data_IF_274896554654
#
_entry.id   IF_274896554654
#
_cell.length_a   1.000
_cell.length_b   1.000
_cell.length_c   1.000
_cell.angle_alpha   90.00
_cell.angle_beta   90.00
_cell.angle_gamma   90.00
#
_symmetry.space_group_name_H-M   'P 1'
#
loop_
_entity.id
_entity.type
_entity.pdbx_description
1 polymer ?
#
# COMPACT_ATOMS: atom_id res chain seq x y z
N UNK A 1 -5.27 2.95 -16.10
CA UNK A 1 -4.67 2.34 -15.93
C UNK A 1 -3.07 1.95 -15.95
N UNK A 2 -3.67 1.36 -16.84
CA UNK A 2 -2.33 -0.04 -17.46
C UNK A 2 -0.91 0.77 -17.38
N UNK A 3 -1.44 2.27 -18.71
CA UNK A 3 -0.05 3.08 -18.66
C UNK A 3 0.64 3.48 -17.70
N UNK A 4 -0.23 3.90 -16.73
CA UNK A 4 0.88 4.31 -15.46
C UNK A 4 1.75 3.84 -14.95
N UNK A 5 0.83 1.98 -14.85
CA UNK A 5 2.00 1.31 -14.12
C UNK A 5 2.66 0.31 -14.66
N UNK A 6 2.64 0.64 -16.62
CA UNK A 6 4.12 0.58 -17.40
C UNK A 6 4.87 1.44 -17.26
N UNK A 7 4.87 2.73 -16.47
CA UNK A 7 5.47 3.88 -16.64
C UNK A 7 5.99 3.68 -15.03
N UNK A 8 5.61 3.09 -14.19
CA UNK A 8 6.36 2.40 -12.45
C UNK A 8 7.50 1.87 -13.27
N UNK A 9 7.82 1.05 -14.13
CA UNK A 9 9.04 0.08 -14.35
C UNK A 9 10.47 1.24 -15.21
N UNK A 10 10.03 2.36 -15.49
CA UNK A 10 10.83 3.40 -16.70
C UNK A 10 11.29 4.01 -15.21
N UNK A 11 12.82 3.90 -15.16
CA UNK A 11 13.35 4.67 -13.93
C UNK A 11 12.89 6.47 -14.22
N UNK A 12 12.98 6.58 -15.22
CA UNK A 12 12.92 8.17 -15.36
C UNK A 12 11.32 8.62 -15.21
N UNK A 13 10.33 7.70 -15.70
CA UNK A 13 9.16 7.82 -15.37
C UNK A 13 8.29 7.39 -13.98
N UNK A 14 8.77 6.55 -13.42
CA UNK A 14 8.56 6.06 -11.90
C UNK A 14 8.25 7.15 -10.87
N UNK A 15 9.39 8.39 -10.72
CA UNK A 15 8.51 9.24 -9.98
C UNK A 15 7.15 10.18 -10.26
N UNK A 16 6.69 10.48 -11.64
CA UNK A 16 5.84 11.47 -11.69
C UNK A 16 4.69 10.21 -12.20
N UNK A 17 4.84 8.61 -12.10
CA UNK A 17 3.67 7.60 -12.03
C UNK A 17 3.28 7.57 -11.36
N UNK A 18 4.37 7.45 -10.07
CA UNK A 18 3.48 7.04 -8.32
C UNK A 18 2.70 8.23 -8.11
N UNK A 19 3.00 9.69 -8.91
CA UNK A 19 1.93 10.37 -7.88
C UNK A 19 0.91 10.36 -8.29
N UNK A 20 0.93 10.10 -9.98
CA UNK A 20 -0.25 9.92 -10.66
C UNK A 20 -1.49 8.66 -10.32
N UNK A 21 -0.47 7.65 -9.77
CA UNK A 21 -1.14 6.23 -9.07
C UNK A 21 -1.79 6.58 -7.77
N UNK A 22 -0.97 7.88 -7.22
CA UNK A 22 -1.79 7.61 -5.61
C UNK A 22 -2.74 8.96 -5.68
N UNK A 23 -2.82 9.62 -7.07
CA UNK A 23 -3.95 10.43 -6.97
C UNK A 23 -4.91 9.50 -7.56
N UNK A 24 -4.81 8.72 -8.33
CA UNK A 24 -5.66 7.87 -9.02
C UNK A 24 -6.23 7.08 -7.83
N UNK A 25 -6.06 6.31 -7.07
CA UNK A 25 -6.34 6.03 -5.70
C UNK A 25 -7.15 6.48 -4.66
N UNK A 26 -6.98 7.52 -4.98
CA UNK A 26 -8.17 8.55 -3.97
C UNK A 26 -9.35 8.13 -4.45
N UNK A 27 -9.81 7.72 -5.32
CA UNK A 27 -11.21 7.15 -6.05
C UNK A 27 -11.11 5.65 -5.80
N UNK A 28 -12.16 5.07 -5.35
CA UNK A 28 -11.94 3.21 -4.61
C UNK A 28 -12.14 2.72 -6.15
N UNK A 29 -13.07 2.97 -6.75
CA UNK A 29 -12.75 2.06 -8.00
C UNK A 29 -11.79 1.84 -9.19
N UNK A 30 -10.75 2.98 -9.15
CA UNK A 30 -9.54 2.74 -9.72
C UNK A 30 -8.29 2.15 -8.59
N UNK A 31 -8.98 2.00 -7.40
CA UNK A 31 -7.76 0.53 -6.92
C UNK A 31 -8.03 -0.71 -7.52
N UNK A 32 -9.20 -0.81 -7.46
CA UNK A 32 -9.47 -1.88 -8.13
C UNK A 32 -8.81 -2.24 -9.47
N UNK A 33 -9.17 -1.48 -10.01
CA UNK A 33 -8.32 -1.52 -11.47
C UNK A 33 -6.93 -1.51 -11.47
N UNK A 34 -6.29 -1.35 -10.42
CA UNK A 34 -4.45 -0.91 -10.05
C UNK A 34 -4.27 -2.39 -9.61
N UNK A 35 -5.01 -2.81 -8.72
CA UNK A 35 -4.78 -4.37 -8.48
C UNK A 35 -4.86 -5.04 -9.44
N UNK A 36 -5.89 -5.29 -10.15
CA UNK A 36 -6.10 -6.03 -11.10
C UNK A 36 -4.85 -6.16 -12.34
N UNK A 37 -4.26 -4.95 -12.86
CA UNK A 37 -3.32 -4.68 -13.53
C UNK A 37 -2.09 -4.70 -12.90
N UNK A 38 -2.08 -5.09 -11.31
CA UNK A 38 -0.59 -5.45 -11.04
C UNK A 38 0.11 -4.43 -10.48
N UNK A 39 -0.32 -3.18 -9.80
CA UNK A 39 0.09 -2.35 -9.71
C UNK A 39 1.43 -2.26 -8.45
N UNK A 40 0.87 -2.94 -7.53
CA UNK A 40 1.63 -3.62 -6.21
C UNK A 40 3.02 -4.23 -6.81
N UNK A 41 3.03 -4.72 -7.64
CA UNK A 41 4.74 -5.39 -7.89
C UNK A 41 5.43 -4.33 -8.61
N UNK A 42 5.09 -2.99 -9.13
CA UNK A 42 5.60 -2.22 -9.73
C UNK A 42 5.78 -0.99 -9.21
N UNK A 43 5.83 -0.87 -8.00
CA UNK A 43 5.39 0.35 -7.01
C UNK A 43 7.06 0.10 -6.52
N UNK A 44 8.02 1.00 -6.70
CA UNK A 44 9.63 1.16 -6.38
C UNK A 44 9.18 1.83 -4.66
N UNK A 45 9.70 1.44 -3.50
CA UNK A 45 9.88 1.87 -2.49
C UNK A 45 10.98 2.95 -2.08
N UNK A 46 11.83 2.78 -3.53
CA UNK A 46 13.24 3.77 -2.55
C UNK A 46 13.26 4.84 -3.28
N UNK A 47 14.01 6.14 -2.31
CA UNK A 47 14.87 7.25 -2.75
C UNK A 47 13.56 8.14 -2.19
N UNK A 48 13.39 8.82 -3.04
CA UNK A 48 12.50 10.82 -2.95
C UNK A 48 10.60 10.21 -3.01
N UNK A 49 10.20 8.93 -3.82
CA UNK A 49 9.41 8.86 -3.66
C UNK A 49 9.03 7.66 -2.64
N UNK A 50 9.42 7.02 -2.21
CA UNK A 50 9.10 6.38 -0.96
C UNK A 50 8.22 6.51 -0.20
N UNK A 51 7.85 7.70 0.09
CA UNK A 51 6.74 8.12 0.92
C UNK A 51 5.02 8.28 0.38
N UNK A 52 5.03 8.40 -1.45
CA UNK A 52 4.33 8.49 -2.03
C UNK A 52 3.84 6.88 -2.65
N UNK A 53 4.93 6.21 -2.29
CA UNK A 53 4.84 4.75 -3.04
C UNK A 53 4.23 4.31 -2.06
N UNK A 54 4.54 4.02 -0.47
CA UNK A 54 3.53 3.70 0.72
C UNK A 54 2.55 4.24 1.31
N UNK A 55 2.14 5.43 0.76
CA UNK A 55 0.86 6.15 0.75
C UNK A 55 -0.10 5.50 -0.64
N UNK A 56 0.35 4.67 -1.29
CA UNK A 56 -0.49 4.73 -2.76
C UNK A 56 -0.94 2.93 -2.13
N UNK A 57 0.67 2.08 -1.65
CA UNK A 57 0.15 1.01 -1.28
C UNK A 57 -1.09 0.46 -0.37
N UNK A 58 -0.54 1.64 1.04
CA UNK A 58 -2.15 1.56 1.78
C UNK A 58 -3.24 1.81 1.17
N UNK A 59 -3.64 2.64 0.19
CA UNK A 59 -4.66 3.17 -0.57
C UNK A 59 -5.04 1.48 -1.16
N UNK A 60 -4.02 0.99 -1.93
CA UNK A 60 -4.48 -0.55 -2.92
C UNK A 60 -4.98 -1.50 -1.47
N UNK A 61 -4.46 -1.05 -0.45
CA UNK A 61 -4.55 -2.21 0.43
C UNK A 61 -6.00 -2.10 1.55
N UNK A 62 -6.59 -1.05 1.36
CA UNK A 62 -8.03 -0.69 1.66
C UNK A 62 -8.81 -1.74 0.90
N UNK A 63 -8.36 -2.12 -0.61
CA UNK A 63 -9.38 -2.90 -1.21
C UNK A 63 -9.31 -4.42 -0.80
N UNK A 64 -10.28 -5.56 -0.99
CA UNK A 64 -9.89 -6.82 -0.47
C UNK A 64 -8.93 -7.87 -1.41
N UNK A 65 -9.14 -7.08 -2.71
CA UNK A 65 -7.94 -7.34 -3.95
C UNK A 65 -6.69 -7.30 -3.58
N UNK A 66 -6.20 -5.89 -3.18
CA UNK A 66 -5.58 -5.18 -2.86
C UNK A 66 -3.99 -5.53 -1.68
N UNK A 67 -5.12 -6.30 -0.42
CA UNK A 67 -4.44 -6.70 0.88
C UNK A 67 -4.38 -8.33 0.53
N UNK A 68 -5.13 -9.39 -0.50
CA UNK A 68 -4.84 -10.80 -0.69
C UNK A 68 -3.68 -10.51 -1.55
N UNK A 69 -3.29 -9.52 -2.74
CA UNK A 69 -2.44 -9.57 -3.22
C UNK A 69 -0.84 -9.34 -2.59
N UNK A 70 -1.04 -7.93 -1.75
CA UNK A 70 -0.05 -7.86 -0.76
C UNK A 70 0.52 -9.12 0.27
N UNK A 71 -0.57 -9.83 0.94
CA UNK A 71 -0.26 -11.06 1.54
C UNK A 71 0.34 -12.18 0.85
N UNK A 72 -0.16 -12.27 -0.46
CA UNK A 72 0.34 -13.24 -1.79
C UNK A 72 1.65 -12.77 -2.31
N UNK A 73 2.16 -11.43 -2.31
CA UNK A 73 3.02 -11.34 -3.27
C UNK A 73 4.55 -11.49 -2.18
N UNK A 74 5.01 -12.36 -2.19
CA UNK A 74 6.49 -12.57 -2.33
C UNK A 74 7.37 -11.61 -1.41
N UNK A 75 6.86 -10.30 -2.16
CA UNK A 75 7.76 -9.09 -1.03
C UNK A 75 7.25 -9.46 0.21
N UNK A 76 6.39 -10.04 0.91
CA UNK A 76 6.00 -10.04 2.97
C UNK A 76 7.55 -10.00 2.87
N UNK A 77 8.26 -10.72 2.64
CA UNK A 77 9.25 -11.36 3.32
C UNK A 77 10.75 -10.05 3.14
N UNK A 78 10.77 -9.82 2.02
CA UNK A 78 11.87 -8.64 1.48
C UNK A 78 11.07 -7.58 2.07
N UNK A 79 10.04 -7.41 2.28
CA UNK A 79 9.85 -5.70 2.60
C UNK A 79 9.56 -6.10 4.21
N UNK A 80 9.50 -7.28 4.58
CA UNK A 80 9.42 -7.34 6.40
C UNK A 80 11.09 -6.42 7.09
N UNK A 81 11.74 -6.60 5.72
CA UNK A 81 13.78 -6.61 6.58
C UNK A 81 13.75 -5.26 5.52
N UNK A 82 13.08 -5.23 4.55
CA UNK A 82 13.61 -3.37 4.05
C UNK A 82 12.60 -2.57 4.67
N UNK A 83 10.71 -2.85 4.78
CA UNK A 83 10.52 -1.60 4.99
C UNK A 83 11.17 -1.31 7.04
N UNK A 84 11.11 -2.66 7.65
CA UNK A 84 11.74 -2.17 8.75
C UNK A 84 12.62 -0.99 8.97
N UNK A 85 13.77 -1.36 8.44
CA UNK A 85 14.58 -0.39 7.62
C UNK A 85 14.60 0.88 7.69
N UNK A 86 13.54 0.63 6.59
CA UNK A 86 13.21 1.70 5.96
C UNK A 86 12.35 2.72 6.75
N UNK A 87 10.95 2.53 7.28
CA UNK A 87 10.04 2.73 8.68
C UNK A 87 10.97 3.45 9.46
N UNK A 88 12.15 2.53 10.11
CA UNK A 88 12.79 3.31 11.10
C UNK A 88 13.36 4.31 10.71
N UNK A 89 14.16 4.86 9.26
CA UNK A 89 15.04 5.95 9.04
C UNK A 89 13.66 7.00 8.56
N UNK A 90 12.59 6.88 8.14
CA UNK A 90 11.33 7.84 7.75
C UNK A 90 11.04 8.04 9.15
N UNK A 91 10.75 9.94 9.18
CA UNK A 91 9.85 10.09 10.07
C UNK A 91 8.40 10.95 9.24
N UNK A 92 7.59 11.42 10.76
CA UNK A 92 6.40 11.67 9.79
C UNK A 92 5.36 11.23 9.10
N UNK A 93 4.41 11.21 8.04
CA UNK A 93 3.69 10.32 7.03
C UNK A 93 3.93 9.24 6.65
N UNK A 94 5.58 9.30 6.17
CA UNK A 94 5.84 7.92 5.24
C UNK A 94 6.04 6.69 6.63
N UNK A 95 6.58 6.77 7.81
CA UNK A 95 6.57 5.84 8.94
C UNK A 95 4.92 5.27 9.14
N UNK A 96 4.40 5.90 9.09
CA UNK A 96 2.31 5.98 9.09
C UNK A 96 2.19 5.23 8.27
N UNK A 97 2.32 5.37 7.27
CA UNK A 97 1.99 4.79 5.82
C UNK A 97 2.69 3.24 5.71
N UNK A 98 3.91 2.87 5.81
CA UNK A 98 4.99 2.05 6.24
C UNK A 98 4.21 1.14 7.66
N UNK A 99 3.89 1.49 8.61
CA UNK A 99 3.02 0.92 9.67
C UNK A 99 2.24 0.39 8.89
N UNK A 100 1.35 0.85 8.57
CA UNK A 100 -0.39 0.49 7.76
C UNK A 100 0.08 -0.27 7.04
N UNK A 101 0.47 -0.23 6.19
CA UNK A 101 0.63 -1.64 5.31
C UNK A 101 1.17 -2.78 5.70
N UNK A 102 2.12 -2.72 6.95
CA UNK A 102 2.50 -4.17 7.59
C UNK A 102 1.86 -4.28 8.24
N UNK A 103 0.84 -3.36 8.88
CA UNK A 103 -0.72 -4.09 9.97
C UNK A 103 -1.28 -4.70 8.75
N UNK A 104 -1.34 -4.60 7.52
CA UNK A 104 -2.26 -5.63 6.57
C UNK A 104 -1.44 -7.15 6.35
N UNK A 105 -0.03 -7.01 5.93
CA UNK A 105 0.52 -8.29 6.28
C UNK A 105 -0.03 -9.16 7.03
N UNK A 106 0.76 -8.44 9.14
CA UNK A 106 0.78 -9.27 10.21
C UNK A 106 -1.36 -9.38 10.98
N UNK A 107 -1.86 -8.64 10.20
CA UNK A 107 -3.20 -8.47 10.39
C UNK A 107 -3.84 -9.55 10.01
N UNK A 108 -3.56 -10.82 9.50
CA UNK A 108 -4.13 -12.01 9.14
C UNK A 108 -4.71 -12.78 9.99
N UNK A 109 -4.61 -13.20 10.98
CA UNK A 109 -4.70 -13.58 11.89
C UNK A 109 -5.62 -13.07 13.12
N UNK A 110 -7.06 -13.50 13.78
CA UNK A 110 -7.62 -13.31 14.55
C UNK A 110 -7.34 -14.07 16.03
N UNK A 111 -6.50 -13.27 16.96
CA UNK A 111 -6.78 -13.86 18.39
C UNK A 111 -5.46 -13.31 19.30
N UNK A 112 -5.75 -12.95 19.97
CA UNK A 112 -4.45 -12.88 21.25
C UNK A 112 -3.80 -11.65 21.13
N UNK A 113 -4.17 -10.41 21.65
CA UNK A 113 -3.45 -9.93 23.15
C UNK A 113 -1.76 -8.90 22.49
N UNK A 114 -2.09 -7.77 22.34
CA UNK A 114 -1.02 -7.30 22.50
C UNK A 114 -1.42 -5.20 22.17
N UNK A 115 -1.67 -4.40 22.83
CA UNK A 115 -2.18 -3.18 22.87
C UNK A 115 -0.86 -1.91 22.14
N UNK A 116 -1.06 -1.90 20.61
CA UNK A 116 -0.03 -1.36 19.82
C UNK A 116 -1.01 -0.29 18.92
N UNK A 117 -2.69 -0.16 18.82
CA UNK A 117 -2.91 0.36 17.68
C UNK A 117 -4.69 0.95 18.57
N UNK A 118 -4.06 1.48 19.85
CA UNK A 118 -5.38 2.53 20.89
C UNK A 118 -6.06 3.36 19.74
N UNK A 119 -4.97 4.15 18.56
CA UNK A 119 -5.55 5.54 18.09
C UNK A 119 -4.79 5.23 16.22
N UNK A 120 -4.84 4.48 16.13
CA UNK A 120 -4.94 4.02 14.46
C UNK A 120 -5.84 3.40 13.93
N UNK A 121 -7.05 4.00 12.80
CA UNK A 121 -8.09 3.24 12.36
C UNK A 121 -7.17 2.27 11.49
N UNK A 122 -6.96 0.84 11.51
CA UNK A 122 -6.06 0.26 10.65
C UNK A 122 -6.74 -0.21 9.33
N UNK A 123 -5.96 0.13 8.42
CA UNK A 123 -6.81 -0.45 7.39
C UNK A 123 -7.26 -2.03 7.45
N UNK A 124 -7.53 -2.69 7.96
CA UNK A 124 -8.22 -4.03 8.53
C UNK A 124 -9.22 -3.78 8.56
N UNK A 125 -9.50 -2.63 9.32
CA UNK A 125 -11.08 -1.72 9.73
C UNK A 125 -11.68 -1.18 8.60
N UNK A 126 -10.47 0.01 7.68
CA UNK A 126 -11.14 0.31 6.44
C UNK A 126 -11.43 -0.27 5.25
N UNK A 127 -11.31 -1.90 5.21
CA UNK A 127 -11.75 -2.74 4.15
C UNK A 127 -13.31 -3.13 4.04
N UNK A 128 -13.57 -3.29 5.66
CA UNK A 128 -14.89 -3.79 5.77
C UNK A 128 -15.85 -2.64 5.25
N UNK A 129 -15.01 -1.07 5.71
CA UNK A 129 -15.94 0.12 5.50
C UNK A 129 -16.56 0.21 3.80
N UNK A 130 -15.59 -0.19 2.65
CA UNK A 130 -15.53 0.39 1.49
C UNK A 130 -16.47 0.18 0.41
N UNK A 131 -17.26 -1.04 0.73
CA UNK A 131 -18.06 -1.51 -0.26
C UNK A 131 -19.20 -1.18 -0.78
N UNK A 132 -19.59 0.19 -0.54
CA UNK A 132 -20.65 1.18 -1.17
C UNK A 132 -20.75 2.36 -1.58
N UNK A 133 -19.41 2.34 -2.44
CA UNK A 133 -19.36 3.40 -3.42
C UNK A 133 -18.98 3.34 -4.35
N UNK A 134 -19.42 2.47 -5.26
CA UNK A 134 -19.20 2.24 -6.83
C UNK A 134 -20.69 1.85 -7.85
N UNK A 135 -21.62 2.58 -7.75
CA UNK A 135 -22.82 2.78 -8.40
C UNK A 135 -22.96 4.07 -9.51
#
# INVERSE_FOLDING_TARGET
MNGVVGFLKDPAGAKPATKVLLASCLAECNRHVAVEVGAFAEVELEGSAAERALAALEFLCTVLGGAVELRAHTLAIPMLVEMDQMVMKMAGRGKEHGISVMAVIFGGGGSAGGGWLSNGASIAGRVQGASNTCN
#
